data_IF_448944938243
#
_entry.id   IF_448944938243
#
_cell.length_a   1.000
_cell.length_b   1.000
_cell.length_c   1.000
_cell.angle_alpha   90.00
_cell.angle_beta   90.00
_cell.angle_gamma   90.00
#
_symmetry.space_group_name_H-M   'P 1'
#
loop_
_entity.id
_entity.type
_entity.pdbx_description
1 polymer ?
#
# COMPACT_ATOMS: atom_id res chain seq x y z
N UNK A 1 -10.12 -8.05 18.09
CA UNK A 1 -9.64 -7.35 17.47
C UNK A 1 -8.40 -8.03 17.01
N UNK A 2 -7.60 -8.05 15.59
CA UNK A 2 -6.59 -8.45 15.46
C UNK A 2 -5.74 -7.62 15.83
N UNK A 3 -4.05 -8.54 16.36
CA UNK A 3 -3.14 -7.58 16.83
C UNK A 3 -2.17 -8.11 15.74
N UNK A 4 -0.93 -7.04 15.13
CA UNK A 4 0.33 -7.54 14.66
C UNK A 4 0.97 -8.15 15.47
N UNK A 5 1.85 -8.86 14.73
CA UNK A 5 3.32 -9.70 15.11
C UNK A 5 4.24 -8.56 15.69
N UNK A 6 5.37 -8.85 15.50
CA UNK A 6 6.39 -8.14 15.89
C UNK A 6 7.10 -7.97 14.66
N UNK A 7 7.32 -8.50 13.50
CA UNK A 7 7.66 -8.38 12.13
C UNK A 7 6.78 -7.54 11.68
N UNK A 8 5.47 -7.54 11.72
CA UNK A 8 4.67 -6.90 10.63
C UNK A 8 4.01 -5.38 11.86
N UNK A 9 4.37 -5.40 12.80
CA UNK A 9 4.59 -3.79 13.69
C UNK A 9 5.80 -3.25 13.36
N UNK A 10 6.76 -3.29 12.77
CA UNK A 10 8.62 -3.16 12.57
C UNK A 10 7.86 -2.27 11.37
N UNK A 11 7.43 -3.32 10.21
CA UNK A 11 7.34 -2.58 8.96
C UNK A 11 6.19 -1.13 8.92
N UNK A 12 5.34 -1.82 9.93
CA UNK A 12 4.63 -0.49 10.05
C UNK A 12 4.79 0.85 10.24
N UNK A 13 5.58 0.57 11.96
CA UNK A 13 6.31 1.84 12.26
C UNK A 13 7.41 2.09 11.25
N UNK A 14 8.05 1.56 10.58
CA UNK A 14 9.13 2.23 9.64
C UNK A 14 8.60 2.63 8.37
N UNK A 15 7.42 2.27 7.66
CA UNK A 15 6.73 3.13 7.06
C UNK A 15 6.17 4.41 7.60
N UNK A 16 5.59 4.27 9.17
CA UNK A 16 5.05 5.68 9.56
C UNK A 16 6.30 6.61 9.84
N UNK A 17 7.35 6.10 10.44
CA UNK A 17 8.73 6.99 10.43
C UNK A 17 9.10 7.08 9.36
N UNK A 18 9.45 6.63 8.26
CA UNK A 18 9.34 7.69 6.83
C UNK A 18 8.49 8.53 5.90
N UNK A 19 7.21 7.93 6.37
CA UNK A 19 6.21 9.54 5.98
C UNK A 19 6.09 10.47 6.93
N UNK A 20 6.99 10.46 8.52
CA UNK A 20 7.11 12.09 8.94
C UNK A 20 8.11 12.28 9.51
N UNK A 21 9.35 11.67 8.94
CA UNK A 21 10.68 12.82 9.04
C UNK A 21 10.77 13.70 7.98
N UNK A 22 10.49 14.57 8.08
CA UNK A 22 10.53 15.78 6.85
C UNK A 22 11.68 16.12 7.20
N UNK A 23 12.85 16.21 7.83
CA UNK A 23 14.13 16.60 7.75
C UNK A 23 15.13 16.57 7.17
N UNK A 24 14.83 15.90 5.81
CA UNK A 24 15.74 15.30 5.09
C UNK A 24 15.38 15.91 3.15
N UNK A 25 16.15 16.95 2.75
CA UNK A 25 15.89 17.44 1.61
C UNK A 25 15.89 16.40 0.26
N UNK A 26 16.38 15.08 0.16
CA UNK A 26 16.35 14.26 -0.50
C UNK A 26 16.07 12.93 -0.17
N UNK A 27 15.05 12.62 0.87
CA UNK A 27 14.62 11.22 1.05
C UNK A 27 14.40 10.12 0.12
N UNK A 28 15.32 9.45 0.21
CA UNK A 28 14.96 7.98 -0.80
C UNK A 28 13.75 7.12 -0.96
N UNK A 29 12.93 7.33 -1.94
CA UNK A 29 11.73 6.74 -1.95
C UNK A 29 11.92 5.29 -1.05
N UNK A 30 10.63 4.74 -0.34
CA UNK A 30 10.57 3.76 0.59
C UNK A 30 9.90 2.92 -0.47
N UNK A 31 11.04 1.71 -0.80
CA UNK A 31 10.55 0.20 -1.53
C UNK A 31 10.70 -0.82 -0.75
N UNK A 32 9.24 -0.93 -0.31
CA UNK A 32 9.47 -3.12 0.26
C UNK A 32 9.26 -3.63 -0.87
N UNK A 33 9.77 -4.99 -0.26
CA UNK A 33 9.11 -6.38 -0.93
C UNK A 33 8.69 -7.07 0.14
N UNK A 34 7.31 -6.93 0.08
CA UNK A 34 6.53 -7.94 1.07
C UNK A 34 6.43 -9.28 1.21
N UNK A 35 7.15 -10.54 1.47
CA UNK A 35 6.90 -12.17 1.22
C UNK A 35 6.40 -12.55 1.83
N UNK A 36 6.14 -13.62 2.12
CA UNK A 36 5.56 -15.17 3.15
C UNK A 36 4.37 -15.90 2.70
N UNK A 37 4.38 -17.14 3.38
CA UNK A 37 3.41 -18.04 2.59
C UNK A 37 1.87 -17.52 3.26
N UNK A 38 0.71 -18.79 2.60
CA UNK A 38 -0.26 -17.97 2.31
C UNK A 38 -0.93 -17.77 3.52
N UNK A 39 -1.54 -17.28 4.16
CA UNK A 39 -1.82 -17.11 5.54
C UNK A 39 -1.17 -16.25 6.53
N UNK A 40 0.03 -15.62 6.26
CA UNK A 40 1.24 -14.96 6.90
C UNK A 40 1.28 -13.62 7.12
N UNK A 41 -0.80 -13.02 6.79
CA UNK A 41 -1.47 -11.78 7.31
C UNK A 41 -0.76 -10.56 6.31
N UNK A 42 0.02 -10.94 5.35
CA UNK A 42 0.24 -9.47 4.19
C UNK A 42 -0.82 -8.33 3.68
N UNK A 43 -1.90 -9.13 3.97
CA UNK A 43 -2.88 -8.53 3.34
C UNK A 43 -3.58 -7.50 4.76
N UNK A 44 -2.98 -7.89 6.21
CA UNK A 44 -3.34 -7.06 6.79
C UNK A 44 -2.65 -5.77 7.11
N UNK A 45 -0.95 -6.80 6.73
CA UNK A 45 0.10 -5.09 6.84
C UNK A 45 -0.24 -3.98 5.57
N UNK A 46 -0.67 -4.44 4.79
CA UNK A 46 -1.18 -3.64 3.30
C UNK A 46 -2.21 -2.44 3.80
N UNK A 47 -3.11 -3.21 4.63
CA UNK A 47 -4.25 -2.32 5.00
C UNK A 47 -3.81 -1.38 5.95
N UNK A 48 -3.02 -1.91 6.87
CA UNK A 48 -2.24 -0.60 8.15
C UNK A 48 -1.22 0.21 7.15
N UNK A 49 -0.41 -0.12 6.46
CA UNK A 49 0.09 0.78 5.59
C UNK A 49 -0.79 2.43 5.07
N UNK A 50 -2.09 1.24 4.50
CA UNK A 50 -3.20 2.20 4.12
C UNK A 50 -3.70 3.04 4.53
N UNK A 51 -3.60 2.92 5.82
CA UNK A 51 -4.25 3.95 6.89
C UNK A 51 -3.73 4.89 7.76
N UNK A 52 -1.97 4.19 7.74
CA UNK A 52 -1.17 5.33 7.87
C UNK A 52 -0.65 5.99 7.16
N UNK A 53 -0.91 6.27 5.77
CA UNK A 53 -1.23 7.03 4.54
C UNK A 53 -2.01 7.80 4.48
N UNK A 54 -3.30 7.26 4.99
CA UNK A 54 -4.90 8.67 5.00
C UNK A 54 -4.20 9.28 6.57
N UNK A 55 -3.73 8.78 7.63
CA UNK A 55 -3.56 9.40 8.84
C UNK A 55 -3.00 10.27 8.94
N UNK A 56 -1.35 10.44 8.47
CA UNK A 56 -0.43 11.13 8.38
C UNK A 56 0.18 12.01 7.22
N UNK A 57 -0.70 11.40 5.86
CA UNK A 57 -0.87 12.52 4.90
C UNK A 57 -1.55 13.87 4.98
N UNK A 58 -0.85 14.76 4.52
CA UNK A 58 -2.04 15.83 4.19
C UNK A 58 -3.06 15.43 3.26
N UNK A 59 -4.19 15.39 3.53
CA UNK A 59 -5.54 14.88 2.76
C UNK A 59 -6.37 16.13 2.92
N UNK A 60 -7.33 16.20 1.90
CA UNK A 60 -8.50 16.93 2.23
C UNK A 60 -9.85 15.72 2.53
N UNK A 61 -9.22 14.61 3.07
CA UNK A 61 -10.49 13.78 4.06
C UNK A 61 -11.52 13.20 3.27
N UNK A 62 -11.25 13.42 1.38
CA UNK A 62 -12.18 12.77 0.68
C UNK A 62 -11.40 12.13 -0.08
N UNK A 63 -9.77 11.81 -0.54
CA UNK A 63 -9.19 10.99 -1.26
C UNK A 63 -8.44 10.47 -0.45
N UNK A 64 -7.87 9.31 -0.81
CA UNK A 64 -7.12 8.82 -0.33
C UNK A 64 -5.86 9.17 -0.73
N UNK A 65 -4.75 8.97 0.37
CA UNK A 65 -3.56 9.61 -0.24
C UNK A 65 -2.77 8.58 -1.03
N UNK A 66 -2.99 7.56 -0.95
CA UNK A 66 -2.64 6.32 -1.71
C UNK A 66 -3.03 5.80 -3.31
N UNK A 67 -2.65 4.80 -4.01
CA UNK A 67 -3.07 4.14 -5.05
C UNK A 67 -3.00 2.67 -4.45
N UNK A 68 -3.72 2.17 -4.24
CA UNK A 68 -3.66 0.59 -3.96
C UNK A 68 -4.24 -0.38 -5.61
N UNK A 69 -3.53 -1.50 -5.62
CA UNK A 69 -4.11 -2.52 -6.72
C UNK A 69 -3.25 -3.82 -6.36
N UNK A 70 -4.10 -4.55 -7.53
CA UNK A 70 -3.17 -6.23 -7.21
C UNK A 70 -3.40 -6.25 -8.72
N UNK A 71 -2.89 -7.44 -9.16
CA UNK A 71 -2.88 -7.86 -10.31
C UNK A 71 -3.71 -8.68 -10.61
N UNK A 72 -4.76 -9.09 -10.01
CA UNK A 72 -6.21 -9.90 -10.51
C UNK A 72 -7.48 -9.41 -9.85
N UNK A 73 -8.11 -9.14 -10.06
CA UNK A 73 -9.67 -8.50 -9.32
C UNK A 73 -10.04 -9.50 -8.33
N UNK A 74 -10.00 -10.80 -8.16
CA UNK A 74 -10.25 -11.56 -6.84
C UNK A 74 -9.42 -10.81 -5.66
N UNK A 75 -7.80 -10.76 -6.07
CA UNK A 75 -7.25 -10.46 -4.68
C UNK A 75 -7.26 -8.63 -4.96
N UNK A 76 -7.57 -7.81 -6.06
CA UNK A 76 -8.26 -6.57 -5.42
C UNK A 76 -9.21 -6.60 -4.71
N UNK A 77 -10.25 -7.20 -5.17
CA UNK A 77 -11.86 -7.14 -4.04
C UNK A 77 -11.28 -7.44 -2.72
N UNK A 78 -10.54 -8.64 -2.21
CA UNK A 78 -10.31 -8.96 -0.96
C UNK A 78 -9.41 -7.68 -0.27
N UNK A 79 -8.44 -6.94 -0.65
CA UNK A 79 -8.13 -5.55 -0.45
C UNK A 79 -9.29 -4.69 -0.30
N UNK A 80 -9.67 -4.47 -1.09
CA UNK A 80 -11.06 -4.01 -1.28
C UNK A 80 -10.37 -2.49 -2.52
N UNK A 81 -9.49 -2.67 -3.40
CA UNK A 81 -8.46 -2.10 -4.62
C UNK A 81 -9.45 -2.04 -6.11
N UNK A 82 -8.61 -1.65 -6.70
CA UNK A 82 -8.60 -2.46 -8.24
C UNK A 82 -7.50 -3.05 -8.42
N UNK A 83 -7.45 -3.62 -9.78
CA UNK A 83 -6.74 -4.15 -10.71
C UNK A 83 -5.51 -3.53 -11.15
N UNK A 84 -4.44 -3.56 -11.44
CA UNK A 84 -3.09 -2.30 -11.23
C UNK A 84 -3.56 -2.12 -13.09
N UNK A 85 -3.88 -2.89 -13.93
CA UNK A 85 -4.21 -2.28 -15.15
C UNK A 85 -5.79 -1.07 -15.19
N UNK A 86 -6.35 -1.59 -14.66
CA UNK A 86 -8.05 -0.62 -14.12
C UNK A 86 -7.00 1.00 -13.50
N UNK A 87 -6.42 0.68 -12.50
CA UNK A 87 -5.96 1.93 -11.89
C UNK A 87 -4.85 2.59 -12.89
N UNK A 88 -3.77 1.97 -13.35
CA UNK A 88 -3.24 2.50 -14.52
C UNK A 88 -3.50 2.79 -15.52
N UNK A 89 -4.69 2.45 -15.94
CA UNK A 89 -5.56 2.46 -17.41
C UNK A 89 -4.56 1.90 -18.54
N UNK A 90 -4.00 0.18 -18.51
CA UNK A 90 -3.24 -0.17 -19.16
C UNK A 90 -4.35 -1.21 -19.65
N UNK A 91 -4.74 -0.58 -20.92
CA UNK A 91 -5.40 -1.94 -21.85
C UNK A 91 -4.68 -2.23 -23.02
N UNK A 92 -4.74 -3.56 -23.02
CA UNK A 92 -4.29 -4.50 -24.30
C UNK A 92 -4.45 -3.68 -25.63
N UNK A 93 -5.60 -2.84 -25.45
CA UNK A 93 -5.95 -2.80 -26.56
C UNK A 93 -5.22 -1.53 -27.63
N UNK A 94 -4.71 -0.88 -26.27
CA UNK A 94 -3.29 0.23 -26.77
C UNK A 94 -1.90 -0.16 -27.18
N UNK A 95 -1.76 -1.23 -27.05
CA UNK A 95 -0.40 -2.22 -27.26
C UNK A 95 -0.20 -2.66 -28.75
N UNK A 96 -0.98 -2.79 -28.91
CA UNK A 96 -1.83 -3.45 -30.30
C UNK A 96 -1.87 -3.06 -31.92
N UNK A 97 -1.31 -1.46 -31.56
CA UNK A 97 -1.34 -0.27 -32.53
C UNK A 97 -0.04 0.23 -32.86
#
# INVERSE_FOLDING_TARGET
MRRANEEQREILFHTMHHLISTDEPMREPLLIYLTGPAGSGKTFVIKGIMGIYNRFSDTDGIFNAYIACASTGKAATAIGCSTVHSALSISLSRLMF
#
